data_IF_526075741643
#
_entry.id   IF_526075741643
#
_cell.length_a   1.000
_cell.length_b   1.000
_cell.length_c   1.000
_cell.angle_alpha   90.00
_cell.angle_beta   90.00
_cell.angle_gamma   90.00
#
_symmetry.space_group_name_H-M   'P 1'
#
loop_
_entity.id
_entity.type
_entity.pdbx_description
1 polymer ?
#
# COMPACT_ATOMS: atom_id res chain seq x y z
N UNK A 1 4.56 10.18 -14.54
CA UNK A 1 4.55 9.12 -15.04
C UNK A 1 3.30 8.33 -13.86
N UNK A 2 2.05 8.24 -13.82
CA UNK A 2 1.04 7.71 -12.73
C UNK A 2 0.42 6.46 -13.29
N UNK A 3 0.62 5.51 -11.99
CA UNK A 3 0.27 4.30 -12.02
C UNK A 3 -0.20 3.65 -11.11
N UNK A 4 -1.34 3.16 -11.81
CA UNK A 4 -2.04 1.79 -10.79
C UNK A 4 -1.31 0.65 -10.18
N UNK A 5 -0.93 -0.32 -9.41
CA UNK A 5 -0.91 -1.47 -9.56
C UNK A 5 -2.01 -2.46 -8.89
N UNK A 6 -2.89 -3.20 -9.87
CA UNK A 6 -3.72 -4.30 -9.87
C UNK A 6 -3.22 -5.69 -8.99
N UNK A 7 -3.96 -6.37 -8.56
CA UNK A 7 -4.29 -7.40 -8.29
C UNK A 7 -4.03 -7.96 -6.74
N UNK A 8 -4.29 -9.61 -6.22
CA UNK A 8 -4.89 -9.63 -5.08
C UNK A 8 -3.72 -9.72 -3.91
N UNK A 9 -3.84 -9.79 -2.46
CA UNK A 9 -3.08 -9.64 -1.74
C UNK A 9 -2.15 -10.38 -1.85
N UNK A 10 -0.43 -10.53 -1.58
CA UNK A 10 0.52 -11.72 -1.82
C UNK A 10 1.13 -11.86 -3.07
N UNK A 11 0.54 -10.97 -4.45
CA UNK A 11 1.04 -10.47 -5.68
C UNK A 11 1.81 -10.21 -5.93
N UNK A 12 2.78 -9.67 -5.06
CA UNK A 12 4.06 -8.70 -4.65
C UNK A 12 3.86 -7.16 -5.51
N UNK A 13 2.85 -6.63 -5.31
CA UNK A 13 2.18 -5.15 -6.14
C UNK A 13 3.40 -4.66 -4.76
N UNK A 14 3.27 -4.72 -3.42
CA UNK A 14 4.02 -3.48 -2.97
C UNK A 14 5.46 -3.32 -3.08
N UNK A 15 5.88 -4.69 -3.53
CA UNK A 15 7.27 -5.07 -3.79
C UNK A 15 7.78 -4.40 -5.30
N UNK A 16 7.00 -5.15 -5.96
CA UNK A 16 7.43 -4.35 -7.53
C UNK A 16 7.26 -2.81 -7.21
N UNK A 17 6.19 -2.31 -7.14
CA UNK A 17 6.05 -0.79 -6.64
C UNK A 17 7.19 0.31 -6.14
N UNK A 18 7.65 -0.10 -4.57
CA UNK A 18 8.88 0.21 -4.22
C UNK A 18 10.40 -0.04 -5.23
N UNK A 19 10.74 -0.81 -6.08
CA UNK A 19 11.38 -1.03 -6.64
C UNK A 19 11.14 -0.40 -8.12
N UNK A 20 10.14 -0.36 -8.40
CA UNK A 20 9.91 0.79 -9.39
C UNK A 20 9.97 2.41 -9.11
N UNK A 21 9.22 2.54 -8.12
CA UNK A 21 9.63 4.10 -7.50
C UNK A 21 10.93 4.61 -7.21
N UNK A 22 11.88 3.25 -6.57
CA UNK A 22 13.36 3.86 -6.42
C UNK A 22 14.22 3.85 -7.87
N UNK A 23 13.46 3.26 -8.76
CA UNK A 23 14.66 3.09 -10.22
C UNK A 23 13.92 4.39 -11.02
N UNK A 24 12.60 4.63 -10.83
CA UNK A 24 12.23 5.63 -11.58
C UNK A 24 12.05 7.28 -10.82
N UNK A 25 11.69 7.36 -9.63
CA UNK A 25 11.81 8.81 -8.64
C UNK A 25 10.20 8.89 -8.57
N UNK A 26 9.52 7.92 -8.69
CA UNK A 26 8.02 7.89 -8.66
C UNK A 26 7.55 7.61 -7.18
N UNK A 27 6.60 8.59 -6.44
CA UNK A 27 6.22 8.46 -5.15
C UNK A 27 5.47 6.89 -5.53
N UNK A 28 5.51 6.54 -3.84
CA UNK A 28 5.13 4.83 -3.57
C UNK A 28 3.97 5.35 -2.66
N UNK A 29 2.67 5.16 -3.37
CA UNK A 29 1.46 5.48 -2.57
C UNK A 29 0.86 4.28 -2.13
N UNK A 30 1.08 3.73 -1.41
CA UNK A 30 0.53 2.18 -0.65
C UNK A 30 -0.60 2.87 0.14
N UNK A 31 -2.05 2.36 0.22
CA UNK A 31 -3.20 2.73 0.60
C UNK A 31 -3.40 2.17 1.81
N UNK A 32 -2.57 1.07 1.96
CA UNK A 32 -2.76 0.17 3.19
C UNK A 32 -1.66 0.76 3.91
N UNK A 33 -0.40 1.12 3.90
CA UNK A 33 0.88 1.86 4.53
C UNK A 33 0.41 3.11 5.02
N UNK A 34 -0.24 4.21 4.04
CA UNK A 34 -1.23 5.26 4.47
C UNK A 34 -1.72 4.93 5.32
N UNK A 35 -2.63 4.13 5.54
CA UNK A 35 -3.73 3.85 6.39
C UNK A 35 -3.53 3.58 8.08
N UNK A 36 -1.88 2.82 8.01
CA UNK A 36 -1.58 2.05 9.43
C UNK A 36 -0.82 3.51 9.74
N UNK A 37 0.10 3.97 9.00
CA UNK A 37 0.88 4.98 9.28
C UNK A 37 -0.31 6.55 9.71
N UNK A 38 -1.15 6.63 9.24
CA UNK A 38 -2.28 7.26 10.06
C UNK A 38 -2.66 7.05 11.18
N UNK A 39 -3.19 5.62 11.15
CA UNK A 39 -3.53 5.29 12.57
C UNK A 39 -2.60 5.40 13.59
N UNK A 40 -1.14 4.39 13.21
CA UNK A 40 -0.07 4.84 14.23
C UNK A 40 0.40 6.51 15.16
N UNK A 41 0.06 7.48 13.96
CA UNK A 41 0.15 9.07 14.37
C UNK A 41 -1.18 9.52 15.13
N UNK A 42 -2.00 8.68 15.20
CA UNK A 42 -3.11 9.44 16.25
C UNK A 42 -4.38 10.96 15.10
N UNK A 43 -3.60 10.67 13.80
CA UNK A 43 -4.33 11.76 13.35
C UNK A 43 -5.65 11.56 12.90
N UNK A 44 -6.67 12.38 12.69
CA UNK A 44 -8.00 12.58 12.30
C UNK A 44 -8.54 11.94 11.40
N UNK A 45 -8.10 11.58 10.54
CA UNK A 45 -8.30 10.21 9.58
C UNK A 45 -8.34 9.36 9.72
N UNK A 46 -6.90 8.78 10.50
CA UNK A 46 -6.50 7.67 11.32
C UNK A 46 -7.54 7.12 11.99
N UNK A 47 -8.01 7.69 13.24
CA UNK A 47 -8.94 7.80 14.05
C UNK A 47 -10.08 7.39 13.45
N UNK A 48 -10.52 7.47 12.52
CA UNK A 48 -11.71 7.24 11.86
C UNK A 48 -11.38 6.06 10.76
N UNK A 49 -10.31 5.66 10.32
CA UNK A 49 -9.91 4.49 9.72
C UNK A 49 -9.64 3.65 10.90
N UNK A 50 -9.48 3.68 11.91
CA UNK A 50 -9.19 2.68 12.57
C UNK A 50 -10.29 1.84 13.46
N UNK A 51 -11.34 2.31 13.65
CA UNK A 51 -12.45 2.05 13.74
C UNK A 51 -13.08 0.83 12.99
N UNK A 52 -12.81 1.05 11.51
CA UNK A 52 -13.00 -0.11 10.27
C UNK A 52 -12.06 -0.90 10.10
N UNK A 53 -10.76 -0.50 10.73
CA UNK A 53 -10.08 -1.42 10.22
C UNK A 53 -10.07 -2.25 11.20
N UNK A 54 -10.29 -2.08 12.52
CA UNK A 54 -10.48 -3.14 13.75
C UNK A 54 -11.63 -4.17 13.57
N UNK A 55 -13.06 -3.83 13.09
CA UNK A 55 -13.58 -4.41 12.72
C UNK A 55 -13.45 -5.81 11.75
N UNK A 56 -12.69 -5.35 10.91
CA UNK A 56 -12.17 -5.87 9.40
C UNK A 56 -13.14 -5.33 8.07
N UNK A 57 -13.65 -3.85 8.39
CA UNK A 57 -14.55 -3.40 7.52
C UNK A 57 -13.39 -2.66 6.52
N UNK A 58 -14.13 -2.40 5.59
CA UNK A 58 -13.64 -1.56 4.34
C UNK A 58 -13.41 0.04 4.76
N UNK A 59 -12.44 0.69 5.17
CA UNK A 59 -12.54 2.03 4.90
C UNK A 59 -12.92 2.97 4.00
N UNK A 60 -14.11 3.71 4.51
CA UNK A 60 -14.79 4.61 3.51
C UNK A 60 -13.74 5.21 2.62
N UNK A 61 -14.32 5.12 0.91
CA UNK A 61 -14.24 5.45 -0.15
C UNK A 61 -13.27 7.20 0.03
N UNK A 62 -14.17 7.81 0.85
CA UNK A 62 -13.98 9.33 0.84
C UNK A 62 -12.72 9.50 1.93
N UNK A 63 -12.53 8.61 2.63
CA UNK A 63 -11.22 9.05 3.63
C UNK A 63 -9.95 8.89 2.61
N UNK A 64 -10.22 7.22 2.07
CA UNK A 64 -8.80 7.16 1.25
C UNK A 64 -8.54 7.85 0.47
N UNK A 65 -9.21 8.47 -0.21
CA UNK A 65 -9.41 9.39 -1.28
C UNK A 65 -8.89 11.21 -0.52
N UNK A 66 -8.96 11.16 0.20
CA UNK A 66 -8.70 12.25 1.14
C UNK A 66 -7.16 12.33 1.51
N UNK A 67 -6.44 10.81 2.04
CA UNK A 67 -5.31 10.57 2.02
C UNK A 67 -4.52 10.88 0.84
N UNK A 68 -5.11 9.84 -0.29
CA UNK A 68 -4.06 10.40 -1.12
C UNK A 68 -3.84 11.96 -2.35
N UNK A 69 -5.59 12.45 -1.96
CA UNK A 69 -5.25 13.90 -2.39
C UNK A 69 -4.38 15.06 -1.44
N UNK A 70 -4.49 14.77 -0.24
CA UNK A 70 -3.35 15.44 0.76
C UNK A 70 -1.83 15.24 0.30
N UNK A 71 -1.76 13.78 -0.35
CA UNK A 71 -0.14 13.36 -0.48
C UNK A 71 -0.38 13.97 -2.04
N UNK A 72 -1.03 14.46 -3.02
CA UNK A 72 -0.81 14.92 -3.85
C UNK A 72 -0.19 16.76 -3.78
N UNK A 73 -1.74 16.80 -3.16
CA UNK A 73 -1.80 18.51 -2.80
C UNK A 73 0.04 18.98 -2.15
N UNK A 74 0.97 18.31 -1.37
CA UNK A 74 2.20 18.72 -1.38
C UNK A 74 2.86 18.94 -2.16
N UNK A 75 2.58 18.55 -3.74
CA UNK A 75 3.60 19.06 -4.37
C UNK A 75 4.69 18.05 -4.65
N UNK A 76 4.64 17.00 -3.94
CA UNK A 76 5.84 15.74 -3.57
C UNK A 76 5.62 15.15 -5.30
N UNK A 77 5.22 14.99 -6.11
CA UNK A 77 4.69 14.02 -6.87
C UNK A 77 5.12 14.86 -8.62
N UNK A 78 6.71 15.38 -8.76
CA UNK A 78 6.71 16.43 -10.30
C UNK A 78 7.33 14.99 -11.21
N UNK A 79 7.72 13.95 -10.63
CA UNK A 79 8.15 13.16 -11.58
C UNK A 79 6.62 11.72 -11.71
N UNK A 80 5.66 11.96 -10.71
CA UNK A 80 4.51 10.83 -10.96
C UNK A 80 4.17 10.15 -9.46
N UNK A 81 3.30 8.93 -9.55
CA UNK A 81 3.16 8.38 -8.76
C UNK A 81 2.96 6.83 -9.01
N UNK A 82 3.13 5.74 -7.78
CA UNK A 82 2.20 4.75 -8.17
C UNK A 82 1.15 4.18 -6.99
N UNK A 83 0.01 4.21 -7.46
CA UNK A 83 -1.36 3.85 -6.26
C UNK A 83 -0.82 2.02 -5.87
N UNK A 84 -1.14 1.56 -4.86
CA UNK A 84 -0.70 0.52 -4.30
C UNK A 84 -2.01 -0.15 -3.77
N UNK A 85 -3.29 -0.85 -4.07
CA UNK A 85 -4.31 -0.97 -3.44
C UNK A 85 -5.25 -0.49 -3.28
N UNK A 86 -5.59 0.11 -4.21
CA UNK A 86 -6.61 1.56 -4.75
C UNK A 86 -6.43 1.63 -6.15
N UNK A 87 -7.59 2.03 -6.94
CA UNK A 87 -8.40 1.69 -6.33
C UNK A 87 -9.07 0.17 -6.61
N UNK A 88 -10.00 -0.34 -5.95
CA UNK A 88 -10.50 -1.91 -5.96
C UNK A 88 -11.83 -1.86 -6.57
N UNK A 89 -12.78 -1.32 -6.69
CA UNK A 89 -13.87 -1.20 -6.89
C UNK A 89 -14.29 0.16 -8.30
N UNK A 90 -14.86 -0.16 -8.98
CA UNK A 90 -15.70 1.11 -10.38
C UNK A 90 -15.98 2.18 -9.51
N UNK A 91 -16.75 2.33 -8.62
CA UNK A 91 -17.00 3.32 -8.06
C UNK A 91 -15.69 3.92 -7.67
N UNK A 92 -14.51 3.50 -6.88
CA UNK A 92 -13.20 4.25 -6.39
C UNK A 92 -12.57 4.32 -7.85
N UNK A 93 -12.55 3.89 -8.87
CA UNK A 93 -11.91 4.32 -9.79
C UNK A 93 -12.63 5.32 -10.51
N UNK A 94 -13.75 5.90 -10.47
CA UNK A 94 -14.48 6.92 -11.09
C UNK A 94 -13.99 7.88 -10.02
N UNK A 95 -14.27 7.52 -8.42
CA UNK A 95 -13.74 8.60 -7.76
C UNK A 95 -12.41 9.64 -7.41
N UNK A 96 -11.81 7.92 -8.54
CA UNK A 96 -10.10 8.37 -8.37
C UNK A 96 -9.91 9.25 -9.46
N UNK A 97 -10.27 9.14 -10.49
CA UNK A 97 -10.21 9.70 -11.76
C UNK A 97 -10.83 11.14 -11.73
N UNK A 98 -11.98 10.96 -10.84
CA UNK A 98 -12.78 12.92 -10.76
C UNK A 98 -12.05 13.53 -9.79
N UNK A 99 -11.22 12.91 -8.34
CA UNK A 99 -10.16 13.68 -7.74
C UNK A 99 -8.76 14.40 -8.58
N UNK A 100 -8.53 13.39 -9.28
CA UNK A 100 -6.92 13.62 -10.20
C UNK A 100 -7.10 14.72 -11.19
N UNK A 101 -8.87 14.60 -11.82
CA UNK A 101 -9.01 15.81 -12.65
C UNK A 101 -8.57 16.88 -12.29
N UNK A 102 -9.29 17.64 -10.85
CA UNK A 102 -9.32 18.42 -10.14
C UNK A 102 -7.58 18.84 -10.24
N UNK A 103 -6.57 17.82 -9.84
CA UNK A 103 -5.46 18.47 -9.82
C UNK A 103 -4.59 18.50 -11.19
N UNK A 104 -5.27 18.55 -12.50
CA UNK A 104 -4.70 18.16 -13.71
C UNK A 104 -3.98 16.73 -13.55
N UNK A 105 -4.33 16.22 -13.60
CA UNK A 105 -3.51 14.58 -13.69
C UNK A 105 -4.68 13.45 -14.18
N UNK A 106 -3.65 12.47 -14.80
CA UNK A 106 -4.76 11.35 -15.08
C UNK A 106 -3.77 10.09 -14.69
N UNK A 107 -4.69 8.92 -14.75
CA UNK A 107 -3.69 7.47 -14.93
C UNK A 107 -2.86 7.04 -16.16
N UNK A 108 -1.64 6.87 -16.17
CA UNK A 108 -1.07 6.70 -17.46
C UNK A 108 -1.53 4.84 -18.18
N UNK A 109 -1.48 3.79 -17.07
CA UNK A 109 -1.55 2.41 -17.14
C UNK A 109 -1.98 2.38 -15.52
N UNK A 110 -2.95 1.10 -15.72
CA UNK A 110 -2.82 0.26 -14.82
C UNK A 110 -2.28 -1.15 -14.96
N UNK A 111 -1.58 -1.61 -13.97
CA UNK A 111 -1.07 -2.43 -14.34
C UNK A 111 -1.50 -4.36 -13.52
N UNK A 112 -1.84 -4.90 -14.04
CA UNK A 112 -2.47 -6.09 -13.17
C UNK A 112 -0.87 -7.04 -12.77
N UNK A 113 -0.03 -7.55 -11.57
CA UNK A 113 -0.05 -8.76 -10.78
C UNK A 113 -1.03 -10.05 -10.98
N UNK A 114 -0.83 -10.82 -12.12
CA UNK A 114 -2.01 -12.09 -12.32
C UNK A 114 -1.08 -12.91 -11.51
N UNK A 115 -1.45 -13.70 -10.59
CA UNK A 115 -0.58 -14.84 -9.27
C UNK A 115 -1.29 -15.99 -9.47
N UNK A 116 -0.97 -17.31 -9.50
CA UNK A 116 -1.53 -18.33 -9.04
C UNK A 116 -2.46 -18.23 -7.70
N UNK A 117 -3.48 -18.98 -7.55
CA UNK A 117 -4.03 -19.03 -6.07
C UNK A 117 -3.11 -19.55 -5.15
N UNK A 118 -2.99 -20.81 -5.64
CA UNK A 118 -2.01 -21.91 -4.93
C UNK A 118 -0.64 -20.72 -4.43
N UNK A 119 0.31 -20.33 -4.90
CA UNK A 119 1.41 -19.23 -4.86
C UNK A 119 0.68 -18.20 -4.04
N UNK A 120 -0.16 -17.55 -3.99
CA UNK A 120 -0.80 -16.43 -3.26
C UNK A 120 -1.04 -16.59 -1.53
N UNK A 121 -1.74 -18.35 -1.54
CA UNK A 121 -1.61 -18.51 -0.13
C UNK A 121 -0.57 -18.97 0.32
N UNK A 122 0.48 -19.46 -0.40
CA UNK A 122 2.25 -19.89 -0.15
C UNK A 122 2.55 -18.44 0.44
N UNK A 123 2.51 -18.02 -0.06
CA UNK A 123 3.07 -16.31 -0.01
C UNK A 123 2.58 -15.87 1.03
N UNK A 124 0.96 -15.43 1.56
CA UNK A 124 0.34 -15.02 2.40
C UNK A 124 0.66 -15.69 3.93
N UNK A 125 0.82 -17.21 3.69
CA UNK A 125 0.89 -18.48 4.96
C UNK A 125 2.08 -17.75 5.68
N UNK A 126 3.23 -17.18 4.80
CA UNK A 126 4.77 -16.95 5.27
C UNK A 126 5.23 -15.56 5.70
N UNK A 127 4.47 -14.70 5.56
CA UNK A 127 3.83 -13.14 5.65
C UNK A 127 4.55 -12.57 6.73
N UNK A 128 5.68 -11.88 7.21
CA UNK A 128 6.14 -11.14 8.55
C UNK A 128 5.97 -9.67 8.13
N UNK A 129 6.38 -8.72 9.14
CA UNK A 129 6.37 -7.18 8.84
C UNK A 129 6.85 -7.06 10.17
N UNK A 130 7.79 -6.15 10.24
CA UNK A 130 8.41 -5.18 11.09
C UNK A 130 7.48 -3.86 11.93
N UNK A 131 7.00 -4.34 12.80
CA UNK A 131 5.82 -3.03 13.55
C UNK A 131 6.15 -1.93 13.86
N UNK A 132 7.62 -1.69 13.92
CA UNK A 132 8.61 -0.38 13.61
C UNK A 132 8.66 0.33 12.54
N UNK A 133 9.09 -0.18 11.54
CA UNK A 133 10.37 -0.08 10.49
C UNK A 133 9.05 -0.03 9.02
N UNK A 134 7.98 -1.26 9.52
CA UNK A 134 7.14 -1.56 8.23
C UNK A 134 8.01 -2.76 7.15
N UNK A 135 8.91 -2.86 7.29
CA UNK A 135 10.04 -3.66 6.43
C UNK A 135 9.11 -5.15 6.02
N UNK A 136 8.92 -5.70 5.43
CA UNK A 136 8.05 -6.59 4.96
C UNK A 136 9.22 -7.76 4.83
N UNK A 137 8.89 -9.11 5.35
CA UNK A 137 9.47 -10.42 5.15
C UNK A 137 8.56 -11.40 4.69
N UNK A 138 9.09 -12.63 4.15
CA UNK A 138 8.37 -13.32 3.73
C UNK A 138 9.45 -15.19 3.93
N UNK A 139 8.43 -15.78 4.89
CA UNK A 139 8.98 -17.66 5.04
C UNK A 139 8.67 -18.62 3.84
N UNK A 140 9.73 -19.15 3.01
CA UNK A 140 10.93 -18.94 2.85
C UNK A 140 11.53 -17.70 1.91
N UNK A 141 10.83 -17.04 1.46
CA UNK A 141 11.30 -16.34 0.05
C UNK A 141 12.17 -15.33 0.11
N UNK A 142 12.16 -14.42 1.77
CA UNK A 142 12.71 -13.65 2.03
C UNK A 142 13.00 -13.47 3.29
N UNK A 143 13.79 -14.26 4.05
CA UNK A 143 13.99 -14.22 5.42
C UNK A 143 14.64 -13.35 5.82
N UNK A 144 15.17 -12.74 7.48
CA UNK A 144 15.43 -11.95 7.49
C UNK A 144 16.76 -12.66 8.23
N UNK A 145 17.83 -11.80 8.20
CA UNK A 145 19.42 -12.42 8.74
C UNK A 145 19.31 -13.55 9.96
N UNK A 146 18.34 -12.97 10.89
CA UNK A 146 18.24 -13.45 12.20
C UNK A 146 16.51 -13.79 12.67
N UNK A 147 16.47 -15.30 12.55
CA UNK A 147 15.18 -15.72 12.47
C UNK A 147 14.00 -14.90 13.45
N UNK A 148 12.88 -14.52 13.01
CA UNK A 148 11.98 -13.49 13.44
C UNK A 148 12.56 -11.93 13.98
N UNK A 149 13.74 -11.22 13.44
CA UNK A 149 14.24 -10.16 13.95
C UNK A 149 14.38 -9.18 12.73
N UNK A 150 13.61 -8.30 12.77
CA UNK A 150 14.27 -7.18 11.96
C UNK A 150 15.65 -6.71 11.42
N UNK A 151 15.94 -6.96 10.51
CA UNK A 151 17.21 -6.47 9.78
C UNK A 151 17.81 -5.04 9.74
N UNK A 152 16.92 -4.54 10.07
CA UNK A 152 16.96 -2.75 10.10
C UNK A 152 17.29 -2.52 11.52
N UNK A 153 16.32 -2.31 12.77
CA UNK A 153 16.21 -2.45 13.79
C UNK A 153 15.99 -2.97 14.80
N UNK A 154 16.65 -4.30 14.61
CA UNK A 154 16.19 -5.43 15.59
C UNK A 154 14.91 -5.84 16.54
N UNK A 155 14.07 -5.39 15.88
CA UNK A 155 12.46 -5.46 16.44
C UNK A 155 11.74 -6.90 16.17
N UNK A 156 11.15 -7.69 16.80
CA UNK A 156 10.65 -8.91 16.87
C UNK A 156 9.70 -8.63 15.67
N UNK A 157 10.10 -9.57 14.82
CA UNK A 157 8.48 -9.27 13.40
C UNK A 157 7.28 -10.23 13.70
N UNK A 158 6.19 -9.37 13.81
CA UNK A 158 4.87 -9.49 13.67
C UNK A 158 4.42 -10.39 12.74
N UNK A 159 3.59 -11.15 12.68
CA UNK A 159 2.62 -11.92 11.50
C UNK A 159 1.64 -10.97 10.88
N UNK A 160 1.92 -10.70 9.80
CA UNK A 160 0.98 -9.18 9.23
C UNK A 160 -1.12 -10.13 9.24
N UNK A 161 -1.95 -9.34 9.82
CA UNK A 161 -3.07 -9.74 9.95
C UNK A 161 -3.88 -9.39 8.65
N UNK A 162 -3.56 -10.12 7.26
CA UNK A 162 -4.35 -9.99 6.17
C UNK A 162 -4.72 -10.98 5.44
#
# INVERSE_FOLDING_TARGET
>A
MNLIFLGPPGSGKGTQAARLSKARGLVHLSTGDMLREAVKNGTPLGKQAETYMKKGELVPDTLIIGMIEERIGNGSMSQGFILDGFPRTIPQADSLGAMLGRHSLAVDKAVLLSVADEEIVRRLSGRFYCPTCNAGYNYPMQMPKNDRVCDHDNTPLARRPD
#
